data_IF_911453670211
#
_entry.id   IF_911453670211
#
_cell.length_a   1.000
_cell.length_b   1.000
_cell.length_c   1.000
_cell.angle_alpha   90.00
_cell.angle_beta   90.00
_cell.angle_gamma   90.00
#
_symmetry.space_group_name_H-M   'P 1'
#
loop_
_entity.id
_entity.type
_entity.pdbx_description
1 polymer ?
#
# COMPACT_ATOMS: atom_id res chain seq x y z
N UNK A 1 -11.57 -15.00 -0.27
CA UNK A 1 -11.33 -13.53 0.54
C UNK A 1 -10.14 -14.36 1.69
N UNK A 2 -8.88 -12.69 1.40
CA UNK A 2 -8.20 -13.02 2.50
C UNK A 2 -8.93 -12.33 4.23
N UNK A 3 -8.28 -12.73 5.30
CA UNK A 3 -8.84 -12.51 6.66
C UNK A 3 -8.43 -11.06 6.53
N UNK A 4 -8.67 -10.44 7.90
CA UNK A 4 -8.45 -8.90 8.56
C UNK A 4 -7.57 -9.21 9.47
N UNK A 5 -7.32 -10.80 10.27
CA UNK A 5 -7.22 -11.34 11.94
C UNK A 5 -5.30 -11.30 11.19
N UNK A 6 -4.63 -10.41 11.78
CA UNK A 6 -3.29 -10.50 12.38
C UNK A 6 -2.24 -11.35 13.38
N UNK A 7 -1.29 -11.89 13.07
CA UNK A 7 -0.76 -12.75 13.76
C UNK A 7 1.08 -11.54 13.75
N UNK A 8 1.38 -12.15 15.07
CA UNK A 8 2.88 -11.20 14.89
C UNK A 8 3.99 -12.21 15.39
N UNK A 9 4.95 -12.72 14.35
CA UNK A 9 5.55 -13.97 14.70
C UNK A 9 6.54 -13.59 15.76
N UNK A 10 7.60 -14.63 16.79
CA UNK A 10 8.21 -14.05 17.63
C UNK A 10 9.24 -13.31 17.39
N UNK A 11 9.86 -12.68 16.32
CA UNK A 11 10.30 -11.68 15.64
C UNK A 11 9.97 -10.16 16.66
N UNK A 12 8.87 -9.92 16.76
CA UNK A 12 7.83 -8.84 17.24
C UNK A 12 7.53 -7.97 16.02
N UNK A 13 8.22 -8.35 14.62
CA UNK A 13 8.28 -7.28 13.67
C UNK A 13 7.61 -7.73 12.65
N UNK A 14 7.20 -9.37 12.37
CA UNK A 14 6.42 -9.86 11.06
C UNK A 14 5.38 -9.84 11.22
N UNK A 15 4.53 -9.22 10.52
CA UNK A 15 2.76 -9.19 10.55
C UNK A 15 2.76 -10.44 9.64
N UNK A 16 1.57 -11.25 9.99
CA UNK A 16 1.14 -11.74 8.99
C UNK A 16 -0.04 -11.80 8.88
N UNK A 17 -1.24 -12.24 8.04
CA UNK A 17 -2.32 -12.76 8.21
C UNK A 17 -2.49 -13.38 8.68
N UNK A 18 -3.93 -14.39 10.07
CA UNK A 18 -3.70 -15.18 10.57
C UNK A 18 -4.19 -16.62 9.27
N UNK A 19 -5.25 -16.60 8.30
CA UNK A 19 -5.00 -17.35 7.57
C UNK A 19 -3.93 -17.58 6.31
N UNK A 20 -2.90 -17.13 6.43
CA UNK A 20 -1.76 -16.86 5.30
C UNK A 20 -2.19 -16.62 3.89
N UNK A 21 -3.62 -15.70 3.82
CA UNK A 21 -3.89 -15.37 2.43
C UNK A 21 -2.83 -14.15 1.95
N UNK A 22 -2.58 -13.66 0.71
CA UNK A 22 -1.41 -12.54 0.30
C UNK A 22 -1.96 -11.14 0.70
N UNK A 23 -1.05 -10.41 1.18
CA UNK A 23 -1.57 -8.90 1.23
C UNK A 23 -0.42 -7.96 0.94
N UNK A 24 -1.23 -6.59 0.73
CA UNK A 24 -0.21 -5.85 -0.17
C UNK A 24 -0.37 -4.43 0.28
N UNK A 25 0.27 -3.32 0.57
CA UNK A 25 0.28 -2.33 1.25
C UNK A 25 0.92 -1.09 0.10
N UNK A 26 0.54 -0.19 0.20
CA UNK A 26 0.98 1.42 -0.63
C UNK A 26 0.74 2.46 0.77
N UNK A 27 1.60 3.36 0.87
CA UNK A 27 1.83 4.15 1.30
C UNK A 27 2.82 5.40 0.54
N UNK A 28 1.73 6.67 0.96
CA UNK A 28 2.38 7.73 0.58
C UNK A 28 1.66 9.29 1.98
N UNK A 29 2.92 9.59 2.14
CA UNK A 29 3.27 10.97 2.94
C UNK A 29 2.06 11.87 2.06
N UNK A 30 1.29 12.57 2.82
CA UNK A 30 0.33 13.92 2.10
C UNK A 30 0.75 14.89 2.79
N UNK A 31 0.84 16.15 1.81
CA UNK A 31 0.75 17.77 2.44
C UNK A 31 -0.80 18.13 2.57
N UNK A 32 -1.70 18.78 3.48
CA UNK A 32 -2.70 19.34 3.16
C UNK A 32 -2.77 21.07 2.78
N UNK A 33 -2.94 21.46 2.23
CA UNK A 33 -3.02 22.90 1.35
C UNK A 33 -3.97 23.65 1.45
N UNK A 34 -4.54 24.77 1.22
CA UNK A 34 -5.39 25.57 1.03
C UNK A 34 -6.01 25.30 -0.39
N UNK A 35 -4.98 24.57 -1.35
CA UNK A 35 -5.68 24.39 -2.80
C UNK A 35 -5.88 23.20 -2.84
N UNK A 36 -5.93 22.03 -1.91
CA UNK A 36 -6.20 20.70 -2.06
C UNK A 36 -4.95 19.48 -1.47
N UNK A 37 -4.59 18.60 -1.82
CA UNK A 37 -3.74 17.69 -1.22
C UNK A 37 -2.31 17.90 -2.09
N UNK A 38 -1.29 17.48 -1.20
CA UNK A 38 0.01 17.46 -2.03
C UNK A 38 0.65 16.33 -1.75
N UNK A 39 1.20 14.81 -2.66
CA UNK A 39 1.95 13.78 -2.36
C UNK A 39 2.90 14.36 -2.37
N UNK A 40 4.02 14.23 -1.09
CA UNK A 40 5.07 14.32 -1.05
C UNK A 40 6.42 13.23 -1.21
N UNK A 41 5.70 11.91 -1.22
CA UNK A 41 6.60 10.72 -1.52
C UNK A 41 6.23 10.30 -3.13
N UNK A 42 5.78 10.99 -4.28
CA UNK A 42 5.42 10.66 -5.50
C UNK A 42 6.88 10.47 -5.91
N UNK A 43 7.25 9.26 -7.08
CA UNK A 43 8.55 9.27 -7.49
C UNK A 43 8.34 10.44 -8.92
N UNK A 44 9.67 10.78 -8.99
CA UNK A 44 9.91 11.88 -10.09
C UNK A 44 10.05 11.07 -11.49
N UNK A 45 9.63 9.80 -11.38
CA UNK A 45 9.72 8.99 -12.87
C UNK A 45 8.08 8.45 -12.92
N UNK A 46 7.51 9.62 -13.17
CA UNK A 46 6.34 9.55 -13.89
C UNK A 46 6.39 9.30 -15.59
N UNK A 47 7.09 9.50 -15.67
CA UNK A 47 7.86 9.61 -17.29
C UNK A 47 8.10 8.30 -17.97
N UNK A 48 8.16 7.00 -17.29
CA UNK A 48 8.40 5.84 -17.18
C UNK A 48 7.04 4.78 -16.89
N UNK A 49 6.43 4.23 -17.96
CA UNK A 49 5.23 3.25 -17.34
C UNK A 49 5.18 2.49 -16.43
N UNK A 50 4.07 2.82 -15.13
CA UNK A 50 3.94 2.38 -14.35
C UNK A 50 4.35 1.25 -13.88
N UNK A 51 4.59 0.52 -12.73
CA UNK A 51 4.81 -0.85 -12.20
C UNK A 51 3.91 -2.30 -13.17
N UNK A 52 3.74 -2.94 -13.39
CA UNK A 52 2.48 -3.62 -14.16
C UNK A 52 1.61 -4.19 -12.90
N UNK A 53 2.08 -4.29 -12.03
CA UNK A 53 1.08 -4.22 -10.49
C UNK A 53 0.02 -3.24 -10.33
N UNK A 54 0.51 -2.40 -10.94
CA UNK A 54 -0.74 -1.19 -11.10
C UNK A 54 -1.70 -1.19 -11.94
N UNK A 55 -1.91 -2.21 -13.22
CA UNK A 55 -2.48 -2.41 -14.09
C UNK A 55 -3.82 -3.57 -13.48
N UNK A 56 -3.84 -3.68 -12.27
CA UNK A 56 -4.85 -4.98 -11.41
C UNK A 56 -5.25 -4.99 -10.08
N UNK A 57 -4.39 -3.81 -9.43
CA UNK A 57 -5.09 -3.46 -8.22
C UNK A 57 -5.66 -2.04 -8.73
N UNK A 58 -7.34 -1.94 -8.82
CA UNK A 58 -8.04 -0.96 -8.74
C UNK A 58 -8.51 -1.39 -7.66
N UNK A 59 -8.56 -0.18 -6.24
CA UNK A 59 -8.87 -0.38 -5.16
C UNK A 59 -10.71 -0.51 -5.57
N UNK A 60 -11.32 -2.01 -5.25
CA UNK A 60 -12.26 -2.25 -4.90
C UNK A 60 -12.40 -1.97 -3.79
N UNK A 61 -13.78 -0.84 -3.39
CA UNK A 61 -13.65 -0.07 -2.19
C UNK A 61 -14.50 -1.29 -1.15
#
# INVERSE_FOLDING_TARGET
MGSIECITWGDNWTTLTADGSLAAQFEHTILITQKGAEILTKSSMLRVKPPKIFRNVIVGM
#
